data_IF_374370612968
#
_entry.id   IF_374370612968
#
_cell.length_a   1.000
_cell.length_b   1.000
_cell.length_c   1.000
_cell.angle_alpha   90.00
_cell.angle_beta   90.00
_cell.angle_gamma   90.00
#
_symmetry.space_group_name_H-M   'P 1'
#
loop_
_entity.id
_entity.type
_entity.pdbx_description
1 polymer ?
#
# COMPACT_ATOMS: atom_id res chain seq x y z
N UNK A 1 -4.74 2.65 4.30
CA UNK A 1 -3.18 3.22 4.22
C UNK A 1 -2.52 4.45 4.71
N UNK A 2 -1.66 4.73 5.24
CA UNK A 2 -1.13 6.03 6.03
C UNK A 2 0.11 6.05 5.13
N UNK A 3 0.42 7.34 5.05
CA UNK A 3 1.32 7.89 4.30
C UNK A 3 1.83 9.02 5.32
N UNK A 4 3.10 9.11 5.76
CA UNK A 4 3.75 10.46 6.25
C UNK A 4 4.47 11.27 5.65
N UNK A 5 4.90 12.40 5.47
CA UNK A 5 5.83 13.57 5.51
C UNK A 5 6.63 13.43 6.36
N UNK A 6 7.96 14.18 6.52
CA UNK A 6 8.59 14.29 7.42
C UNK A 6 9.13 15.82 7.18
N UNK A 7 8.82 17.01 8.10
CA UNK A 7 9.61 18.49 8.04
C UNK A 7 10.11 18.66 9.44
N UNK A 8 11.18 19.58 9.18
CA UNK A 8 11.51 20.03 10.23
C UNK A 8 11.01 20.73 10.98
N UNK A 9 10.63 20.50 12.36
CA UNK A 9 9.64 21.43 13.66
C UNK A 9 10.26 22.91 13.92
N UNK A 10 10.28 23.94 13.26
CA UNK A 10 10.55 25.06 13.31
C UNK A 10 9.69 25.68 14.48
N UNK A 11 9.04 25.02 15.60
CA UNK A 11 8.03 25.76 16.43
C UNK A 11 7.11 26.57 16.23
N UNK A 12 5.83 26.28 16.86
CA UNK A 12 4.86 27.31 16.67
C UNK A 12 3.20 26.27 15.81
N UNK A 13 3.97 24.94 15.21
CA UNK A 13 2.43 24.48 14.75
C UNK A 13 1.61 23.95 15.84
N UNK A 14 0.42 24.87 15.47
CA UNK A 14 -0.78 24.32 16.68
C UNK A 14 -2.14 23.95 15.53
N UNK A 15 -2.54 23.14 16.61
CA UNK A 15 -4.55 22.79 15.81
C UNK A 15 -4.85 23.85 15.22
N UNK A 16 -5.29 24.92 15.25
CA UNK A 16 -5.51 25.98 14.85
C UNK A 16 -5.07 26.26 12.97
N UNK A 17 -3.65 26.44 13.15
CA UNK A 17 -3.03 26.39 12.10
C UNK A 17 -2.76 25.28 11.05
N UNK A 18 -2.95 24.03 11.70
CA UNK A 18 -3.11 23.05 10.47
C UNK A 18 -4.90 22.99 10.14
N UNK A 19 -5.53 22.96 10.85
CA UNK A 19 -7.21 23.14 10.14
C UNK A 19 -7.23 23.71 9.39
N UNK A 20 -7.18 25.15 9.74
CA UNK A 20 -6.78 26.51 8.60
C UNK A 20 -6.01 26.30 7.23
N UNK A 21 -4.94 25.56 7.09
CA UNK A 21 -3.95 25.12 6.17
C UNK A 21 -4.67 24.06 5.23
N UNK A 22 -5.40 23.31 5.66
CA UNK A 22 -6.23 22.01 5.42
C UNK A 22 -7.31 22.64 4.91
N UNK A 23 -8.38 23.61 5.34
CA UNK A 23 -9.58 24.04 5.17
C UNK A 23 -9.07 24.65 3.84
N UNK A 24 -8.39 25.78 3.73
CA UNK A 24 -7.80 26.32 2.47
C UNK A 24 -6.87 25.60 0.87
N UNK A 25 -7.61 23.98 1.37
CA UNK A 25 -6.68 23.25 0.55
C UNK A 25 -8.23 21.98 -0.03
N UNK A 26 -9.27 22.05 0.69
CA UNK A 26 -10.31 21.24 0.40
C UNK A 26 -10.54 21.04 -1.02
N UNK A 27 -10.41 21.76 -1.48
CA UNK A 27 -11.26 22.25 -2.73
C UNK A 27 -10.09 21.54 -4.08
N UNK A 28 -8.69 21.17 -3.22
CA UNK A 28 -8.23 20.57 -4.21
C UNK A 28 -7.92 19.45 -4.78
N UNK A 29 -8.78 18.32 -3.59
CA UNK A 29 -9.33 17.30 -4.26
C UNK A 29 -10.47 16.63 -3.43
N UNK A 30 -11.28 16.07 -4.25
CA UNK A 30 -12.73 15.85 -3.86
C UNK A 30 -12.98 14.76 -2.95
N UNK A 31 -11.79 13.81 -3.09
CA UNK A 31 -11.47 13.30 -1.93
C UNK A 31 -11.91 13.66 -0.16
N UNK A 32 -11.12 14.36 -0.04
CA UNK A 32 -11.45 15.90 0.77
C UNK A 32 -13.35 16.06 1.27
N UNK A 33 -13.80 16.15 0.38
CA UNK A 33 -15.12 16.30 0.43
C UNK A 33 -16.25 15.57 0.37
N UNK A 34 -16.04 14.63 -0.31
CA UNK A 34 -17.04 13.39 -0.59
C UNK A 34 -16.88 12.02 0.23
N UNK A 35 -17.66 11.87 0.64
CA UNK A 35 -18.14 10.71 1.83
C UNK A 35 -19.01 9.55 0.46
N UNK A 36 -18.97 8.22 1.06
CA UNK A 36 -19.32 6.75 0.74
C UNK A 36 -20.80 7.05 1.48
N UNK A 37 -21.79 7.48 0.25
CA UNK A 37 -23.27 6.65 0.44
C UNK A 37 -23.38 5.27 0.70
N UNK A 38 -23.99 4.73 1.25
CA UNK A 38 -24.51 3.39 0.80
C UNK A 38 -25.75 3.62 0.45
N UNK A 39 -26.39 2.59 -0.86
CA UNK A 39 -27.31 2.84 -2.10
C UNK A 39 -28.08 2.10 -0.87
N UNK A 40 -29.98 2.28 -0.82
CA UNK A 40 -30.67 1.72 -0.19
C UNK A 40 -31.00 0.42 -0.36
N UNK A 41 -31.22 -0.71 0.74
CA UNK A 41 -30.99 -2.41 1.51
C UNK A 41 -29.66 -2.72 0.42
N UNK A 42 -28.44 -1.43 0.41
CA UNK A 42 -27.34 -2.61 -0.62
C UNK A 42 -28.00 -3.15 -2.05
N UNK A 43 -28.53 -2.33 -2.40
CA UNK A 43 -29.03 -3.17 -3.61
C UNK A 43 -28.14 -2.81 -5.27
N UNK A 44 -27.30 -1.69 -4.55
CA UNK A 44 -27.00 -1.12 -6.00
C UNK A 44 -24.99 -0.73 -5.00
N UNK A 45 -23.94 -0.43 -5.76
CA UNK A 45 -22.92 -0.05 -5.02
C UNK A 45 -22.68 1.16 -4.48
N UNK A 46 -21.99 1.54 -3.60
CA UNK A 46 -22.16 2.84 -3.12
C UNK A 46 -21.78 4.07 -3.65
N UNK A 47 -21.86 5.57 -3.28
CA UNK A 47 -21.79 6.30 -4.49
C UNK A 47 -21.50 7.37 -3.73
N UNK A 48 -20.51 8.07 -4.49
CA UNK A 48 -19.44 8.93 -3.95
C UNK A 48 -20.43 10.19 -3.53
N UNK A 49 -20.63 11.12 -2.52
CA UNK A 49 -21.87 12.20 -2.37
C UNK A 49 -20.93 13.22 -1.38
N UNK A 50 -21.13 14.45 -1.79
CA UNK A 50 -20.39 15.46 -1.06
C UNK A 50 -21.00 15.63 0.11
N UNK A 51 -19.94 15.74 1.33
CA UNK A 51 -20.08 15.84 2.84
C UNK A 51 -20.32 16.92 3.19
N UNK A 52 -20.43 17.36 4.52
CA UNK A 52 -19.88 18.85 5.10
C UNK A 52 -18.78 17.90 6.06
N UNK A 53 -17.79 18.88 5.55
CA UNK A 53 -16.52 18.32 6.40
C UNK A 53 -16.56 19.68 7.39
N UNK A 54 -16.64 18.72 8.71
CA UNK A 54 -15.67 19.40 9.96
C UNK A 54 -14.57 19.29 10.04
N UNK A 55 -13.41 20.24 9.54
CA UNK A 55 -11.89 19.87 9.61
C UNK A 55 -11.29 19.86 10.82
N UNK A 56 -12.03 19.98 12.07
CA UNK A 56 -11.64 19.95 13.29
C UNK A 56 -11.71 18.55 13.95
N UNK A 57 -12.83 17.82 13.15
CA UNK A 57 -12.80 16.22 13.10
C UNK A 57 -11.89 15.40 12.38
N UNK A 58 -10.98 15.91 12.06
CA UNK A 58 -10.67 15.03 10.90
C UNK A 58 -8.96 15.31 11.09
N UNK A 59 -8.69 16.19 11.75
CA UNK A 59 -7.18 16.83 12.22
C UNK A 59 -6.95 16.91 13.60
N UNK A 60 -6.08 16.28 14.03
CA UNK A 60 -5.19 15.82 15.39
C UNK A 60 -3.99 16.43 14.98
N UNK A 61 -3.38 17.22 16.19
CA UNK A 61 -1.80 17.64 16.44
C UNK A 61 -1.66 17.36 17.88
N UNK A 62 -0.05 16.74 17.58
CA UNK A 62 -0.27 16.06 19.36
C UNK A 62 1.48 16.54 19.04
N UNK A 63 2.14 17.06 20.71
CA UNK A 63 3.29 16.98 21.07
C UNK A 63 3.78 15.47 20.87
N UNK A 64 4.80 15.37 20.32
CA UNK A 64 5.41 13.92 20.83
C UNK A 64 6.68 14.19 21.87
N UNK A 65 6.74 13.46 22.79
CA UNK A 65 7.50 13.43 23.92
C UNK A 65 8.48 12.89 23.95
N UNK A 66 8.47 11.55 23.47
CA UNK A 66 9.27 10.11 23.53
C UNK A 66 10.26 10.58 22.33
N UNK A 67 11.87 10.11 22.72
CA UNK A 67 12.93 9.79 22.02
C UNK A 67 12.76 9.24 21.31
N UNK A 68 12.96 8.92 19.48
CA UNK A 68 13.25 7.91 18.30
C UNK A 68 11.58 7.49 17.82
N UNK A 69 11.43 6.28 17.53
CA UNK A 69 10.63 5.82 16.32
C UNK A 69 9.75 4.93 17.14
N UNK A 70 10.16 4.68 18.00
CA UNK A 70 9.34 3.22 18.72
C UNK A 70 7.46 3.56 19.01
N UNK A 71 7.42 4.65 19.50
CA UNK A 71 6.38 4.45 20.37
C UNK A 71 5.45 5.50 19.27
N UNK A 72 5.73 6.37 18.38
CA UNK A 72 5.28 6.82 17.29
C UNK A 72 4.87 5.72 15.71
N UNK A 73 5.55 4.96 15.40
CA UNK A 73 5.32 3.91 14.65
C UNK A 73 4.52 3.00 14.60
N UNK A 74 4.12 2.51 16.47
CA UNK A 74 2.78 1.50 16.86
C UNK A 74 1.69 2.28 16.59
N UNK A 75 1.99 3.86 17.08
CA UNK A 75 0.44 4.51 16.94
C UNK A 75 0.54 4.50 16.10
N UNK A 76 1.21 4.84 15.00
CA UNK A 76 0.90 4.57 13.50
C UNK A 76 0.43 3.73 12.65
N UNK A 77 1.04 2.42 13.03
CA UNK A 77 0.49 0.95 12.95
C UNK A 77 -0.98 1.20 13.14
N UNK A 78 -1.22 1.51 14.34
CA UNK A 78 -2.28 1.45 14.99
C UNK A 78 -3.80 1.50 14.24
N UNK A 79 -2.86 3.23 13.90
CA UNK A 79 -4.27 3.94 13.20
C UNK A 79 -4.56 3.21 11.77
N UNK A 80 -4.03 2.29 11.45
CA UNK A 80 -4.41 1.74 10.06
C UNK A 80 -5.56 0.32 10.50
N UNK A 81 -5.70 0.03 11.52
CA UNK A 81 -6.72 -1.27 12.05
C UNK A 81 -7.78 -0.11 12.71
N UNK A 82 -7.64 1.17 13.01
CA UNK A 82 -9.00 1.80 13.45
C UNK A 82 -9.81 2.38 12.16
N UNK A 83 -11.23 2.19 12.70
CA UNK A 83 -12.34 2.18 11.60
C UNK A 83 -12.23 4.19 11.22
N UNK A 84 -12.53 4.67 10.14
CA UNK A 84 -13.34 5.82 9.61
C UNK A 84 -14.74 5.77 9.55
N UNK A 85 -14.52 6.96 10.63
CA UNK A 85 -16.36 7.00 10.43
C UNK A 85 -17.03 7.01 9.34
N UNK A 86 -17.68 6.50 8.71
CA UNK A 86 -18.73 6.06 7.50
C UNK A 86 -19.79 6.81 6.96
N UNK A 87 -20.05 8.11 7.61
CA UNK A 87 -20.45 9.23 7.32
C UNK A 87 -19.83 10.47 7.02
N UNK A 88 -18.74 10.54 6.76
CA UNK A 88 -17.43 11.23 6.71
C UNK A 88 -16.12 10.94 5.70
N UNK A 89 -15.96 11.88 4.63
CA UNK A 89 -14.88 11.92 4.28
C UNK A 89 -14.11 10.79 5.03
N UNK A 90 -13.65 10.04 3.81
CA UNK A 90 -12.80 8.92 4.64
C UNK A 90 -10.96 9.19 4.80
N UNK A 91 -10.96 10.10 5.16
CA UNK A 91 -9.22 10.58 5.76
C UNK A 91 -9.38 11.07 7.19
N UNK A 92 -8.12 11.23 7.93
CA UNK A 92 -7.52 11.78 9.17
C UNK A 92 -6.16 12.11 8.58
N UNK A 93 -5.75 13.79 9.36
CA UNK A 93 -4.19 13.71 9.24
C UNK A 93 -4.20 13.82 10.66
N UNK A 94 -3.04 13.09 11.26
CA UNK A 94 -2.61 13.47 12.66
C UNK A 94 -1.02 14.22 12.17
N UNK A 95 -0.63 15.49 13.31
CA UNK A 95 0.50 15.74 12.77
C UNK A 95 1.13 15.96 14.16
N UNK A 96 2.24 15.17 14.35
CA UNK A 96 3.12 14.88 15.66
C UNK A 96 4.13 15.67 15.57
N UNK A 97 4.50 16.96 16.16
CA UNK A 97 5.63 17.92 16.48
C UNK A 97 6.41 17.35 17.59
N UNK A 98 7.50 18.16 17.40
CA UNK A 98 8.59 17.93 18.63
C UNK A 98 9.16 16.35 18.60
N UNK A 99 9.36 15.62 17.31
CA UNK A 99 9.81 14.31 17.10
C UNK A 99 11.33 14.46 16.58
N UNK A 100 12.26 13.69 17.82
CA UNK A 100 13.53 13.75 17.89
C UNK A 100 14.22 12.78 17.99
N UNK A 101 15.46 12.27 17.87
CA UNK A 101 16.26 11.07 17.86
C UNK A 101 15.97 10.01 16.85
N UNK A 102 15.50 10.11 15.42
CA UNK A 102 14.90 9.17 14.54
C UNK A 102 15.99 9.58 13.31
N UNK A 103 17.00 8.19 13.19
CA UNK A 103 17.75 8.39 12.19
C UNK A 103 17.13 8.79 10.74
N UNK A 104 17.54 9.69 10.13
CA UNK A 104 17.25 10.03 8.33
C UNK A 104 16.20 11.13 9.08
N UNK A 105 15.83 11.66 9.95
CA UNK A 105 14.71 12.89 10.02
C UNK A 105 15.89 14.25 10.80
N UNK A 106 15.09 15.14 10.71
CA UNK A 106 15.73 16.52 11.25
C UNK A 106 15.71 16.46 13.01
N UNK A 107 16.98 16.81 13.28
CA UNK A 107 17.21 16.86 14.89
C UNK A 107 15.94 17.40 15.44
N UNK A 108 14.98 17.98 14.77
CA UNK A 108 13.69 18.00 15.35
C UNK A 108 12.57 17.95 14.31
N UNK A 109 11.70 17.15 14.28
CA UNK A 109 10.89 17.13 13.34
C UNK A 109 9.32 17.32 13.22
N UNK A 110 8.77 17.40 12.54
CA UNK A 110 6.95 17.13 12.22
C UNK A 110 7.17 16.22 11.20
N UNK A 111 6.16 15.29 11.71
CA UNK A 111 5.22 13.99 11.44
C UNK A 111 4.07 14.30 11.03
N UNK A 112 3.81 14.61 9.60
CA UNK A 112 2.36 14.30 9.18
C UNK A 112 2.14 13.06 8.96
N UNK A 113 0.93 12.71 8.90
CA UNK A 113 0.42 11.29 8.66
C UNK A 113 -1.08 11.48 8.76
N UNK A 114 -0.93 11.32 7.12
CA UNK A 114 -2.26 11.26 6.06
C UNK A 114 -2.98 10.30 6.15
N UNK A 115 -4.22 9.70 6.91
CA UNK A 115 -4.38 8.27 6.83
C UNK A 115 -5.63 8.39 5.74
N UNK A 116 -5.94 7.44 4.77
CA UNK A 116 -7.12 7.61 4.10
C UNK A 116 -7.65 5.91 3.45
N UNK A 117 -9.26 5.61 3.69
CA UNK A 117 -9.07 4.59 3.26
C UNK A 117 -9.13 3.80 1.97
N UNK A 118 -8.54 2.97 1.70
CA UNK A 118 -8.14 2.25 0.68
C UNK A 118 -8.99 2.23 -0.79
N UNK A 119 -10.87 2.09 0.05
CA UNK A 119 -11.35 1.88 -1.15
C UNK A 119 -11.62 3.46 -1.92
N UNK A 120 -10.91 4.66 -1.89
CA UNK A 120 -10.58 5.92 -2.06
C UNK A 120 -10.09 5.79 -3.50
N UNK A 121 -9.02 5.07 -3.38
CA UNK A 121 -8.12 5.38 -4.35
C UNK A 121 -6.68 4.18 -3.78
N UNK A 122 -6.05 4.16 -5.03
CA UNK A 122 -4.40 3.29 -4.64
C UNK A 122 -3.32 4.11 -4.37
N UNK A 123 -2.46 3.30 -4.19
CA UNK A 123 -1.05 4.08 -3.89
C UNK A 123 -0.78 5.69 -5.12
N UNK A 124 -0.65 5.18 -6.38
CA UNK A 124 -0.50 6.34 -7.04
C UNK A 124 -1.56 7.66 -6.90
N UNK A 125 -2.82 7.10 -6.58
CA UNK A 125 -3.84 8.05 -6.49
C UNK A 125 -3.71 8.74 -5.23
N UNK A 126 -2.97 7.83 -3.91
CA UNK A 126 -2.38 8.78 -2.84
C UNK A 126 -1.60 9.80 -3.04
N UNK A 127 -0.26 9.50 -3.96
CA UNK A 127 0.73 10.11 -4.29
C UNK A 127 -0.25 11.62 -5.04
N UNK A 128 -1.03 12.04 -5.59
CA UNK A 128 -1.83 12.61 -6.46
C UNK A 128 -2.34 13.22 -5.50
N UNK A 129 -2.96 12.60 -4.61
CA UNK A 129 -3.57 13.98 -3.57
C UNK A 129 -2.35 14.22 -1.86
N UNK A 130 -1.48 13.86 -2.05
CA UNK A 130 -0.21 14.62 -1.35
C UNK A 130 0.14 15.51 -2.08
N UNK A 131 0.45 15.26 -3.52
CA UNK A 131 0.74 16.36 -4.42
C UNK A 131 -0.11 17.63 -4.54
N UNK A 132 -1.72 16.87 -4.48
CA UNK A 132 -2.42 18.02 -4.46
C UNK A 132 -2.41 19.19 -3.17
N UNK A 133 -2.07 18.40 -1.75
CA UNK A 133 -1.93 19.19 -0.97
C UNK A 133 -0.79 19.71 -0.35
N UNK A 134 0.09 19.42 -0.85
CA UNK A 134 1.75 19.90 -0.13
C UNK A 134 2.10 20.97 -0.95
N UNK A 135 1.61 20.41 -2.83
CA UNK A 135 2.25 20.99 -3.75
C UNK A 135 1.62 22.23 -4.22
N UNK A 136 2.26 23.12 -4.73
CA UNK A 136 1.73 24.53 -5.17
C UNK A 136 1.01 24.62 -6.11
N UNK A 137 0.54 23.76 -6.94
CA UNK A 137 -0.80 23.94 -8.04
C UNK A 137 -1.65 22.68 -7.76
N UNK A 138 -2.56 22.96 -7.73
CA UNK A 138 -4.08 22.03 -7.36
C UNK A 138 -3.82 21.60 -9.03
N UNK A 139 -2.72 20.48 -9.29
CA UNK A 139 -2.76 19.99 -11.01
C UNK A 139 -4.12 18.35 -11.46
N UNK A 140 -4.77 18.52 -10.60
CA UNK A 140 -5.94 17.05 -10.97
C UNK A 140 -7.61 17.96 -10.98
N UNK A 141 -8.15 17.93 -12.01
CA UNK A 141 -9.38 18.15 -12.23
C UNK A 141 -10.12 16.81 -11.73
N UNK A 142 -10.35 16.42 -10.09
CA UNK A 142 -10.67 14.77 -10.11
C UNK A 142 -12.35 15.56 -10.31
N UNK A 143 -12.98 14.33 -10.71
CA UNK A 143 -14.65 14.50 -11.08
C UNK A 143 -15.00 13.28 -10.64
N UNK A 144 -16.22 13.05 -9.41
CA UNK A 144 -16.85 12.08 -9.33
C UNK A 144 -18.14 12.50 -10.17
N UNK A 145 -18.25 11.28 -10.90
CA UNK A 145 -19.49 11.04 -11.91
C UNK A 145 -20.93 12.07 -10.77
N UNK A 146 -21.81 12.39 -11.46
CA UNK A 146 -22.67 13.10 -11.62
C UNK A 146 -23.61 12.07 -10.87
N UNK A 147 -24.28 12.18 -9.90
CA UNK A 147 -25.14 10.95 -9.09
C UNK A 147 -26.48 11.08 -9.39
N UNK A 148 -27.15 10.30 -10.32
CA UNK A 148 -28.59 10.11 -10.21
C UNK A 148 -28.85 9.59 -9.24
N UNK A 149 -29.95 9.67 -8.85
CA UNK A 149 -30.83 9.21 -7.78
C UNK A 149 -31.16 7.67 -8.41
N UNK A 150 -30.88 6.89 -7.19
CA UNK A 150 -30.67 5.40 -6.92
C UNK A 150 -32.01 4.44 -8.09
N UNK A 151 -33.44 5.04 -7.39
CA UNK A 151 -33.96 4.99 -8.05
C UNK A 151 -34.85 4.94 -9.27
N UNK A 152 -34.09 6.54 -9.84
CA UNK A 152 -33.90 6.69 -11.19
C UNK A 152 -33.54 5.73 -12.34
N UNK A 153 -32.02 5.61 -11.72
CA UNK A 153 -30.70 4.77 -12.28
C UNK A 153 -31.04 3.32 -12.51
N UNK A 154 -31.95 2.83 -10.95
CA UNK A 154 -31.90 0.89 -11.11
C UNK A 154 -32.46 0.62 -12.49
N UNK A 155 -33.69 1.22 -12.80
CA UNK A 155 -34.12 0.17 -13.79
C UNK A 155 -33.35 0.43 -15.19
N UNK A 156 -32.38 1.13 -15.46
CA UNK A 156 -31.66 1.42 -16.49
C UNK A 156 -30.05 0.68 -16.32
N UNK A 157 -29.75 0.38 -15.09
CA UNK A 157 -28.18 0.19 -14.85
C UNK A 157 -28.42 -1.58 -14.88
N UNK A 158 -29.45 -2.01 -14.10
CA UNK A 158 -29.57 -3.40 -14.07
C UNK A 158 -29.41 -4.40 -15.42
N UNK A 159 -30.50 -3.98 -16.34
CA UNK A 159 -29.91 -4.76 -17.37
C UNK A 159 -28.49 -4.17 -18.17
N UNK A 160 -27.97 -2.97 -18.39
CA UNK A 160 -27.26 -3.03 -18.44
C UNK A 160 -25.53 -3.74 -17.99
N UNK A 161 -25.78 -3.57 -16.55
CA UNK A 161 -24.88 -4.32 -15.62
C UNK A 161 -25.47 -5.85 -16.05
N UNK A 162 -26.15 -6.51 -16.40
CA UNK A 162 -26.29 -7.85 -16.52
C UNK A 162 -26.09 -8.23 -18.26
N UNK A 163 -26.25 -7.64 -19.38
CA UNK A 163 -25.57 -7.66 -20.21
C UNK A 163 -24.16 -7.07 -20.34
N UNK A 164 -23.35 -6.16 -19.70
CA UNK A 164 -22.20 -5.86 -19.57
C UNK A 164 -21.41 -7.01 -18.95
N UNK A 165 -21.89 -7.99 -17.84
CA UNK A 165 -21.33 -8.93 -17.50
C UNK A 165 -21.58 -10.35 -18.33
N UNK A 166 -22.40 -10.28 -19.00
CA UNK A 166 -22.86 -11.21 -19.73
C UNK A 166 -21.60 -11.42 -21.08
N UNK A 167 -21.03 -9.77 -21.26
CA UNK A 167 -20.02 -10.13 -22.54
C UNK A 167 -19.15 -10.21 -22.11
N UNK A 168 -18.54 -9.71 -20.94
CA UNK A 168 -17.31 -10.16 -20.11
C UNK A 168 -16.71 -11.22 -19.45
N UNK A 169 -18.15 -12.20 -19.41
CA UNK A 169 -17.84 -13.79 -19.42
C UNK A 169 -17.64 -14.46 -20.53
N UNK A 170 -18.38 -14.08 -21.68
CA UNK A 170 -17.94 -14.50 -22.92
C UNK A 170 -16.79 -14.22 -23.57
N UNK A 171 -16.16 -13.25 -23.10
CA UNK A 171 -14.97 -12.87 -23.86
C UNK A 171 -13.74 -13.19 -23.17
N UNK A 172 -13.91 -13.58 -21.75
CA UNK A 172 -12.86 -14.49 -20.74
C UNK A 172 -13.18 -15.74 -20.56
N UNK A 173 -14.44 -16.62 -21.14
CA UNK A 173 -14.03 -17.81 -21.72
C UNK A 173 -13.64 -18.28 -23.19
N UNK A 174 -13.53 -17.41 -23.93
CA UNK A 174 -13.07 -17.50 -25.51
C UNK A 174 -11.56 -16.60 -24.83
N UNK A 175 -11.34 -15.85 -24.07
CA UNK A 175 -9.82 -16.11 -23.76
C UNK A 175 -9.08 -16.87 -23.29
N UNK A 176 -9.93 -18.24 -22.53
CA UNK A 176 -8.90 -18.88 -21.65
C UNK A 176 -9.10 -19.83 -22.43
N UNK A 177 -10.25 -19.93 -23.49
CA UNK A 177 -9.50 -21.38 -24.73
C UNK A 177 -8.38 -20.92 -25.37
N UNK A 178 -8.25 -19.39 -25.69
CA UNK A 178 -6.76 -19.26 -26.39
C UNK A 178 -5.57 -19.22 -25.12
N UNK A 179 -5.90 -19.81 -23.79
CA UNK A 179 -4.36 -19.63 -22.84
C UNK A 179 -3.66 -20.02 -23.39
N UNK A 180 -2.57 -18.88 -23.30
CA UNK A 180 -0.99 -18.56 -23.99
C UNK A 180 -0.49 -20.15 -22.79
N UNK A 181 0.67 -20.65 -22.59
CA UNK A 181 1.30 -21.76 -21.95
C UNK A 181 2.18 -21.08 -20.85
N UNK A 182 1.63 -19.98 -20.46
CA UNK A 182 2.16 -19.30 -19.28
C UNK A 182 2.04 -19.92 -17.67
N UNK A 183 2.89 -20.70 -17.06
CA UNK A 183 2.00 -21.19 -15.63
C UNK A 183 1.44 -20.19 -15.05
N UNK A 184 0.48 -20.78 -14.76
CA UNK A 184 -0.05 -19.97 -13.91
C UNK A 184 0.58 -20.24 -12.29
N UNK A 185 0.85 -18.26 -11.10
CA UNK A 185 1.39 -18.88 -9.99
C UNK A 185 0.90 -20.01 -9.28
N UNK A 186 1.40 -20.67 -8.37
CA UNK A 186 1.23 -21.62 -7.34
C UNK A 186 -0.15 -21.03 -6.51
N UNK A 187 -0.72 -22.01 -6.64
CA UNK A 187 -2.15 -21.84 -6.17
C UNK A 187 -2.09 -21.79 -4.53
N UNK A 188 -1.16 -22.25 -4.27
CA UNK A 188 -1.08 -22.37 -2.75
C UNK A 188 0.52 -22.66 -2.13
N UNK A 189 0.65 -22.02 -1.11
CA UNK A 189 1.87 -21.56 -0.31
C UNK A 189 2.21 -21.79 0.70
N UNK A 190 3.48 -22.08 1.11
CA UNK A 190 4.05 -22.66 2.77
C UNK A 190 3.33 -21.57 3.43
N UNK A 191 2.75 -22.34 4.97
CA UNK A 191 2.53 -21.31 5.38
C UNK A 191 3.90 -20.99 6.60
N UNK A 192 4.13 -20.28 6.91
CA UNK A 192 4.73 -19.21 8.11
C UNK A 192 4.13 -18.55 9.32
N UNK A 193 5.29 -18.47 10.29
CA UNK A 193 4.74 -17.60 11.02
C UNK A 193 4.33 -16.50 11.03
N UNK A 194 4.70 -15.74 10.17
CA UNK A 194 4.05 -14.71 9.42
C UNK A 194 2.74 -14.76 9.37
N UNK A 195 2.12 -15.91 8.86
CA UNK A 195 0.84 -15.86 8.31
C UNK A 195 -0.55 -16.50 9.41
N UNK A 196 -0.21 -16.02 10.19
CA UNK A 196 -1.42 -15.98 11.87
C UNK A 196 -2.45 -15.41 11.73
N UNK A 197 -2.81 -15.03 12.87
CA UNK A 197 -4.12 -14.49 13.72
C UNK A 197 -3.23 -12.78 13.99
N UNK A 198 -3.56 -11.44 13.16
CA UNK A 198 -3.34 -10.30 13.32
C UNK A 198 -3.77 -10.24 14.92
N UNK A 199 -3.12 -10.47 15.99
CA UNK A 199 -4.10 -10.40 17.39
C UNK A 199 -2.82 -9.76 18.37
N UNK A 200 -1.87 -9.84 17.72
CA UNK A 200 -0.44 -9.21 18.66
C UNK A 200 -1.32 -8.05 18.48
N UNK A 201 0.12 -7.42 19.32
CA UNK A 201 0.98 -5.79 18.88
C UNK A 201 1.23 -5.52 17.81
N UNK A 202 1.14 -4.47 17.95
CA UNK A 202 1.86 -3.55 16.42
C UNK A 202 3.01 -2.96 16.54
N UNK A 203 4.00 -3.42 15.57
CA UNK A 203 5.24 -2.27 15.49
C UNK A 203 5.48 -2.02 13.94
N UNK A 204 6.19 -0.96 14.56
CA UNK A 204 7.01 -0.22 12.70
C UNK A 204 8.30 0.09 12.37
N UNK A 205 8.98 -0.33 11.91
CA UNK A 205 10.49 0.69 11.49
C UNK A 205 10.67 0.80 9.87
N UNK A 206 11.39 1.50 9.57
CA UNK A 206 11.94 1.65 8.44
C UNK A 206 13.48 1.60 7.72
N UNK A 207 14.05 1.57 6.84
CA UNK A 207 15.22 1.48 6.69
C UNK A 207 15.85 2.57 5.35
N UNK A 208 16.75 3.54 6.38
CA UNK A 208 16.50 4.74 5.35
C UNK A 208 17.69 4.36 4.31
N UNK A 209 17.64 5.03 2.72
CA UNK A 209 18.28 4.17 1.91
C UNK A 209 18.52 5.61 0.84
N UNK A 210 18.75 5.38 -0.80
CA UNK A 210 18.88 6.42 -1.25
C UNK A 210 18.35 5.89 -2.90
N UNK A 211 17.66 6.87 -3.48
CA UNK A 211 17.31 6.44 -4.84
C UNK A 211 18.15 5.84 -5.78
N UNK A 212 19.36 7.12 -6.14
CA UNK A 212 20.54 7.03 -6.43
C UNK A 212 21.22 6.19 -6.25
N UNK A 213 21.03 5.41 -5.27
CA UNK A 213 22.33 4.43 -4.95
C UNK A 213 21.72 3.06 -5.53
N UNK A 214 20.10 2.70 -4.92
CA UNK A 214 19.76 1.58 -4.96
C UNK A 214 19.91 0.85 -6.76
N UNK A 215 19.27 2.48 -6.88
CA UNK A 215 19.24 2.55 -8.70
C UNK A 215 20.81 1.81 -9.67
N UNK A 216 21.68 2.36 -9.17
CA UNK A 216 22.99 1.88 -9.32
C UNK A 216 23.49 0.60 -9.08
N UNK A 217 23.07 0.32 -8.24
CA UNK A 217 23.71 -1.26 -7.19
C UNK A 217 22.39 -2.31 -8.18
N UNK A 218 21.13 -1.62 -8.34
CA UNK A 218 20.19 -2.88 -9.17
C UNK A 218 20.77 -2.57 -10.88
N UNK A 219 21.12 -1.71 -11.07
CA UNK A 219 22.08 -1.36 -12.23
C UNK A 219 23.22 -2.41 -13.12
N UNK A 220 24.10 -2.23 -11.89
CA UNK A 220 25.36 -3.03 -12.12
C UNK A 220 25.35 -4.46 -12.15
N UNK A 221 24.22 -5.05 -10.71
CA UNK A 221 23.41 -6.04 -11.06
C UNK A 221 23.56 -6.75 -12.06
N UNK A 222 23.03 -6.47 -12.86
CA UNK A 222 21.99 -7.12 -14.46
C UNK A 222 20.86 -6.30 -15.06
N UNK A 223 21.10 -4.79 -14.64
CA UNK A 223 20.06 -3.93 -15.18
C UNK A 223 18.78 -4.46 -14.87
N UNK A 224 18.88 -4.87 -13.43
CA UNK A 224 17.08 -4.81 -12.39
C UNK A 224 16.83 -3.46 -12.27
N UNK A 225 15.86 -3.56 -11.71
CA UNK A 225 14.88 -2.17 -10.89
C UNK A 225 15.20 -2.56 -9.60
N UNK A 226 14.95 -1.49 -9.45
CA UNK A 226 14.66 -0.66 -7.79
C UNK A 226 13.55 -1.66 -7.23
N UNK A 227 12.77 -1.93 -7.36
CA UNK A 227 11.62 -2.92 -7.25
C UNK A 227 12.02 -4.20 -7.17
N UNK A 228 12.57 -4.63 -7.88
CA UNK A 228 13.33 -6.08 -8.02
C UNK A 228 14.56 -6.50 -6.88
N UNK A 229 15.23 -5.20 -7.02
CA UNK A 229 16.31 -5.03 -5.81
C UNK A 229 15.49 -5.29 -4.53
N UNK A 230 14.93 -4.48 -4.11
CA UNK A 230 14.41 -4.42 -2.56
C UNK A 230 12.91 -5.65 -2.63
N UNK A 231 12.44 -6.17 -3.51
CA UNK A 231 11.90 -7.83 -3.12
C UNK A 231 12.96 -8.70 -3.09
N UNK A 232 14.14 -8.85 -3.53
CA UNK A 232 15.69 -9.75 -3.85
C UNK A 232 16.07 -9.38 -1.42
N UNK A 233 16.05 -8.15 -1.61
CA UNK A 233 16.51 -7.81 -0.07
C UNK A 233 15.20 -8.53 0.97
N UNK A 234 13.76 -8.00 0.52
CA UNK A 234 12.99 -8.71 1.61
C UNK A 234 13.32 -10.28 1.52
N UNK A 235 13.04 -11.10 0.62
CA UNK A 235 13.31 -12.17 0.18
C UNK A 235 14.33 -13.04 0.92
N UNK A 236 15.65 -12.31 0.94
CA UNK A 236 17.00 -12.69 1.89
C UNK A 236 16.69 -12.19 3.25
N UNK A 237 16.11 -11.24 3.60
CA UNK A 237 15.66 -11.18 4.88
C UNK A 237 15.18 -12.32 5.22
N UNK A 238 14.09 -12.55 5.13
CA UNK A 238 12.67 -13.52 5.35
C UNK A 238 13.25 -14.93 5.51
N UNK A 239 14.41 -14.98 4.35
CA UNK A 239 14.93 -16.59 4.44
C UNK A 239 15.85 -16.41 5.72
N UNK A 240 16.61 -15.48 5.99
CA UNK A 240 18.10 -15.32 7.25
C UNK A 240 17.28 -15.66 8.60
N UNK A 241 15.67 -14.77 8.89
CA UNK A 241 14.76 -14.65 9.57
C UNK A 241 14.69 -16.33 9.80
N UNK A 242 13.65 -17.08 8.98
CA UNK A 242 13.05 -18.33 9.01
C UNK A 242 14.45 -19.56 8.89
N UNK A 243 15.37 -19.25 8.62
CA UNK A 243 16.81 -20.01 9.04
C UNK A 243 17.08 -20.02 10.23
N UNK A 244 17.37 -18.50 10.99
CA UNK A 244 17.78 -18.62 12.41
C UNK A 244 16.89 -19.49 13.10
N UNK A 245 15.78 -19.53 12.86
CA UNK A 245 14.56 -19.95 13.54
C UNK A 245 14.43 -21.36 13.68
N UNK A 246 15.08 -21.89 12.31
CA UNK A 246 14.62 -23.31 12.15
C UNK A 246 13.26 -24.06 11.61
N UNK A 247 12.84 -22.66 10.88
CA UNK A 247 11.51 -22.58 10.53
C UNK A 247 11.47 -22.77 8.87
N UNK A 248 12.56 -22.32 8.38
CA UNK A 248 12.36 -22.28 6.44
C UNK A 248 11.50 -23.59 6.22
N UNK A 249 10.55 -23.00 5.09
CA UNK A 249 10.01 -23.97 4.17
C UNK A 249 10.90 -24.46 3.05
N UNK A 250 10.29 -25.73 2.73
CA UNK A 250 11.13 -26.43 2.31
C UNK A 250 11.00 -25.64 0.50
N UNK A 251 9.60 -25.57 0.28
CA UNK A 251 9.07 -24.69 -1.28
C UNK A 251 9.30 -23.04 -0.54
N UNK A 252 9.48 -22.23 -2.14
CA UNK A 252 9.45 -20.67 -2.01
C UNK A 252 7.92 -19.98 -1.10
N UNK A 253 8.56 -18.93 -0.38
CA UNK A 253 7.45 -18.14 -0.19
C UNK A 253 7.39 -17.48 -1.33
N UNK A 254 5.97 -16.49 -0.91
CA UNK A 254 5.60 -15.50 -2.33
C UNK A 254 5.54 -14.02 -2.31
N UNK A 255 5.09 -13.60 -2.59
CA UNK A 255 5.10 -11.92 -2.46
C UNK A 255 3.57 -11.37 -3.31
N UNK A 256 2.93 -10.77 -2.80
CA UNK A 256 1.82 -10.08 -3.35
C UNK A 256 2.57 -8.18 -3.65
N UNK A 257 2.63 -8.08 -5.07
CA UNK A 257 3.83 -7.21 -5.63
C UNK A 257 2.26 -6.61 -6.43
N UNK A 258 2.29 -5.05 -5.47
CA UNK A 258 0.58 -4.23 -6.41
C UNK A 258 1.36 -3.75 -8.02
N UNK A 259 0.96 -3.70 -9.02
CA UNK A 259 1.28 -3.31 -10.15
C UNK A 259 0.24 -2.45 -10.38
N UNK A 260 0.38 -0.85 -11.05
CA UNK A 260 -0.28 -0.32 -11.21
C UNK A 260 -0.92 -0.45 -12.41
N UNK A 261 -2.16 -0.66 -13.32
CA UNK A 261 -2.21 -0.21 -14.78
C UNK A 261 -2.44 1.25 -14.80
N UNK A 262 -2.40 2.42 -14.25
CA UNK A 262 -2.31 3.81 -14.70
C UNK A 262 -1.65 3.65 -15.70
N UNK A 263 -2.29 4.08 -16.89
CA UNK A 263 -2.05 4.90 -18.16
C UNK A 263 -2.94 6.40 -18.53
N UNK A 264 -2.48 6.95 -17.47
CA UNK A 264 -2.94 8.38 -17.68
C UNK A 264 -3.52 8.96 -17.35
N UNK A 265 -4.79 8.01 -16.98
CA UNK A 265 -6.46 8.24 -16.41
C UNK A 265 -6.58 8.93 -14.83
N UNK A 266 -7.70 9.41 -14.46
CA UNK A 266 -7.56 9.97 -13.00
C UNK A 266 -7.64 9.39 -12.49
N UNK A 267 -6.83 9.88 -10.81
CA UNK A 267 -5.94 9.42 -9.94
C UNK A 267 -7.54 8.88 -8.85
N UNK A 268 -8.46 8.49 -10.02
CA UNK A 268 -10.11 7.98 -8.64
C UNK A 268 -10.09 6.43 -8.65
N UNK A 269 -9.92 6.12 -7.86
CA UNK A 269 -10.70 4.46 -7.76
C UNK A 269 -9.35 3.49 -7.37
N UNK A 270 -9.03 2.21 -7.34
CA UNK A 270 -8.06 1.35 -7.24
C UNK A 270 -7.98 0.92 -9.01
N UNK A 271 -6.80 0.97 -9.04
CA UNK A 271 -6.56 0.80 -10.22
C UNK A 271 -5.34 -0.29 -10.50
N UNK A 272 -4.96 -0.91 -9.46
CA UNK A 272 -3.62 -2.08 -9.44
C UNK A 272 -4.15 -3.37 -9.41
N UNK A 273 -3.13 -3.81 -10.02
CA UNK A 273 -3.42 -5.58 -10.26
C UNK A 273 -2.71 -6.41 -9.25
N UNK A 274 -2.92 -7.54 -8.82
CA UNK A 274 -1.98 -8.18 -8.12
C UNK A 274 -1.04 -8.58 -8.14
N UNK A 275 0.70 -9.00 -8.58
CA UNK A 275 1.02 -9.73 -9.27
C UNK A 275 1.69 -10.78 -7.84
N UNK A 276 1.49 -12.43 -8.06
CA UNK A 276 2.10 -13.23 -7.13
C UNK A 276 3.28 -13.79 -7.60
N UNK A 277 4.42 -12.48 -6.92
CA UNK A 277 5.60 -12.87 -7.53
C UNK A 277 6.62 -14.18 -6.32
N UNK A 278 7.43 -15.09 -7.29
CA UNK A 278 8.05 -16.11 -6.11
C UNK A 278 8.91 -15.38 -5.29
N UNK A 279 9.31 -15.72 -4.26
CA UNK A 279 10.61 -14.65 -4.01
C UNK A 279 11.37 -15.90 -3.55
N UNK A 280 11.67 -17.19 -4.29
CA UNK A 280 12.77 -17.96 -4.25
C UNK A 280 13.62 -18.55 -3.16
N UNK A 281 12.80 -18.51 -1.67
CA UNK A 281 13.36 -18.84 -0.60
C UNK A 281 14.10 -19.74 -0.35
N UNK A 282 13.84 -20.65 -0.92
CA UNK A 282 14.50 -22.05 -1.58
C UNK A 282 15.97 -21.94 -1.85
N UNK A 283 16.26 -20.85 -2.66
CA UNK A 283 17.48 -20.68 -3.04
C UNK A 283 18.64 -19.88 -2.25
N UNK A 284 19.87 -20.43 -2.07
CA UNK A 284 20.34 -19.60 -1.17
C UNK A 284 21.50 -18.81 -1.72
N UNK A 285 21.88 -18.68 -2.58
CA UNK A 285 22.82 -17.61 -3.39
C UNK A 285 21.94 -16.35 -3.76
N UNK A 286 22.43 -15.86 -3.63
CA UNK A 286 21.09 -13.90 -3.28
C UNK A 286 21.49 -13.42 -4.79
N UNK A 287 22.22 -13.59 -5.82
CA UNK A 287 22.88 -13.52 -7.26
C UNK A 287 21.35 -14.27 -7.79
N UNK A 288 21.72 -15.67 -7.88
CA UNK A 288 20.46 -17.14 -8.43
C UNK A 288 18.93 -16.06 -7.77
N UNK A 289 19.02 -15.99 -6.53
CA UNK A 289 17.64 -15.29 -5.68
C UNK A 289 17.00 -14.67 -6.77
N UNK A 290 17.62 -13.46 -6.87
CA UNK A 290 17.20 -11.78 -7.21
C UNK A 290 17.38 -12.20 -8.65
N UNK A 291 18.01 -13.01 -9.47
CA UNK A 291 17.81 -13.45 -11.08
C UNK A 291 16.47 -14.15 -11.06
N UNK A 292 16.02 -15.16 -10.29
CA UNK A 292 14.39 -15.87 -10.54
C UNK A 292 14.14 -14.90 -10.06
N UNK A 293 13.89 -13.94 -9.04
CA UNK A 293 12.41 -13.13 -8.80
C UNK A 293 12.53 -11.84 -9.68
N UNK A 294 13.20 -11.64 -10.32
CA UNK A 294 13.37 -10.83 -11.72
C UNK A 294 12.26 -11.74 -12.81
N UNK A 295 12.42 -12.67 -13.03
CA UNK A 295 11.75 -13.54 -14.10
C UNK A 295 10.58 -14.02 -13.61
N UNK A 296 10.36 -14.05 -12.01
CA UNK A 296 9.19 -14.14 -11.90
C UNK A 296 7.99 -13.24 -11.91
N UNK A 297 8.97 -12.20 -11.94
CA UNK A 297 7.90 -10.71 -11.88
C UNK A 297 7.98 -9.97 -13.17
N UNK A 298 8.71 -10.71 -13.82
CA UNK A 298 8.36 -10.44 -15.76
C UNK A 298 7.61 -11.45 -15.87
N UNK A 299 7.15 -12.56 -15.73
CA UNK A 299 6.45 -13.38 -16.16
C UNK A 299 4.91 -13.20 -15.30
N UNK A 300 4.87 -12.90 -14.21
CA UNK A 300 3.54 -11.78 -13.36
C UNK A 300 3.43 -10.44 -13.95
N UNK A 301 4.16 -9.71 -14.08
CA UNK A 301 3.77 -8.51 -15.13
C UNK A 301 3.17 -8.76 -16.44
N UNK A 302 3.56 -9.34 -17.51
CA UNK A 302 3.10 -9.63 -18.63
C UNK A 302 1.72 -10.47 -18.80
N UNK A 303 1.55 -11.26 -17.99
CA UNK A 303 0.20 -11.96 -17.28
C UNK A 303 -0.95 -10.44 -16.30
N UNK A 304 -0.39 -9.57 -15.57
CA UNK A 304 -1.18 -8.72 -15.56
C UNK A 304 -1.98 -7.84 -16.11
N UNK A 305 -0.72 -7.26 -17.20
CA UNK A 305 -0.95 -6.14 -18.12
C UNK A 305 -2.08 -7.15 -19.31
N UNK A 306 -2.00 -8.53 -19.65
CA UNK A 306 -3.05 -9.23 -20.41
C UNK A 306 -4.64 -9.05 -19.58
N UNK A 307 -4.25 -9.89 -18.32
CA UNK A 307 -5.63 -9.94 -17.69
C UNK A 307 -6.14 -8.83 -16.85
N UNK A 308 -5.25 -7.92 -16.42
CA UNK A 308 -5.60 -7.13 -15.27
C UNK A 308 -6.80 -5.96 -15.18
N UNK A 309 -6.89 -5.52 -16.45
CA UNK A 309 -8.37 -5.11 -16.96
C UNK A 309 -9.26 -5.89 -17.19
N UNK A 310 -9.17 -6.34 -17.71
CA UNK A 310 -10.69 -7.77 -17.74
C UNK A 310 -11.25 -8.18 -16.57
N UNK A 311 -10.41 -8.38 -15.27
CA UNK A 311 -10.81 -8.28 -14.10
C UNK A 311 -11.07 -7.58 -13.21
N UNK A 312 -10.80 -6.35 -13.52
CA UNK A 312 -11.31 -5.11 -13.66
C UNK A 312 -12.40 -4.88 -13.52
N UNK A 313 -12.64 -5.14 -14.75
CA UNK A 313 -14.07 -4.74 -16.00
C UNK A 313 -15.66 -5.78 -15.24
N UNK A 314 -14.47 -7.02 -15.24
CA UNK A 314 -15.39 -7.68 -14.69
C UNK A 314 -15.35 -7.82 -13.06
N UNK A 315 -15.30 -7.13 -12.10
CA UNK A 315 -15.49 -6.54 -10.80
C UNK A 315 -16.68 -5.14 -10.83
N UNK A 316 -16.68 -4.60 -11.26
CA UNK A 316 -16.92 -3.14 -11.92
C UNK A 316 -18.25 -3.54 -12.75
N UNK A 317 -18.65 -4.47 -13.20
CA UNK A 317 -19.74 -5.26 -14.47
C UNK A 317 -20.67 -6.54 -13.06
N UNK A 318 -20.28 -6.54 -11.95
CA UNK A 318 -21.17 -7.10 -11.07
C UNK A 318 -22.22 -6.24 -9.84
N UNK A 319 -23.17 -6.60 -10.05
CA UNK A 319 -24.55 -5.92 -8.96
C UNK A 319 -24.14 -6.00 -7.62
N UNK A 320 -23.63 -5.50 -7.30
CA UNK A 320 -23.53 -5.17 -5.58
C UNK A 320 -23.84 -6.30 -4.77
N UNK A 321 -24.86 -6.87 -4.79
CA UNK A 321 -25.17 -8.05 -3.88
C UNK A 321 -24.21 -9.72 -4.25
N UNK A 322 -23.73 -9.44 -5.47
CA UNK A 322 -23.08 -10.40 -6.23
C UNK A 322 -21.90 -10.33 -5.81
N UNK A 323 -21.66 -9.25 -5.80
CA UNK A 323 -19.87 -8.99 -5.86
C UNK A 323 -19.44 -8.86 -3.98
N UNK A 324 -20.29 -8.47 -3.44
CA UNK A 324 -20.48 -9.20 -1.74
C UNK A 324 -20.29 -10.36 -1.11
N UNK A 325 -21.34 -11.21 -2.06
CA UNK A 325 -21.28 -12.83 -1.70
C UNK A 325 -19.90 -13.35 -2.61
N UNK A 326 -19.56 -12.84 -3.96
CA UNK A 326 -18.37 -13.50 -4.41
C UNK A 326 -16.94 -12.89 -3.38
N UNK A 327 -17.15 -11.98 -2.83
CA UNK A 327 -15.51 -10.77 -2.07
C UNK A 327 -15.76 -11.29 -0.45
N UNK A 328 -17.21 -12.14 0.04
CA UNK A 328 -17.39 -12.14 1.18
C UNK A 328 -15.72 -12.68 1.72
N UNK A 329 -15.39 -12.78 3.33
CA UNK A 329 -14.24 -13.13 3.33
C UNK A 329 -14.75 -14.55 3.68
N UNK A 330 -13.94 -15.86 2.51
CA UNK A 330 -13.84 -17.23 2.89
C UNK A 330 -13.92 -16.93 4.41
N UNK A 331 -14.56 -18.35 4.67
CA UNK A 331 -14.46 -18.86 6.01
C UNK A 331 -12.67 -19.14 6.55
N UNK A 332 -12.35 -18.52 7.65
CA UNK A 332 -11.29 -18.25 8.01
C UNK A 332 -10.01 -19.12 8.21
N UNK A 333 -8.82 -18.90 7.56
CA UNK A 333 -7.89 -19.94 7.31
C UNK A 333 -8.11 -20.90 8.22
N UNK A 334 -7.87 -21.61 8.24
CA UNK A 334 -7.52 -22.96 9.49
C UNK A 334 -6.74 -22.89 10.00
N UNK A 335 -6.52 -22.75 11.25
CA UNK A 335 -5.21 -22.35 11.98
C UNK A 335 -4.32 -23.65 11.75
N UNK A 336 -4.26 -24.77 11.36
CA UNK A 336 -3.91 -26.11 11.29
C UNK A 336 -3.13 -26.78 9.71
N UNK A 337 -3.80 -25.46 8.70
CA UNK A 337 -3.34 -25.79 7.51
C UNK A 337 -1.11 -25.40 7.16
N UNK A 338 -0.73 -26.12 6.77
CA UNK A 338 0.70 -26.13 6.43
C UNK A 338 0.61 -25.74 5.00
N UNK A 339 -0.59 -25.29 4.68
CA UNK A 339 -0.44 -24.35 3.11
C UNK A 339 -1.53 -23.08 3.56
N UNK A 340 -0.87 -21.98 2.51
CA UNK A 340 -2.00 -21.36 2.56
C UNK A 340 -2.70 -20.65 0.87
N UNK A 341 -3.51 -20.28 0.68
CA UNK A 341 -3.85 -19.74 -0.76
C UNK A 341 -3.68 -18.25 -0.99
N UNK A 342 -2.95 -17.61 -0.25
CA UNK A 342 -2.66 -16.25 -0.58
C UNK A 342 -0.97 -16.09 -0.34
N UNK A 343 -0.45 -15.05 -0.92
CA UNK A 343 1.09 -14.77 -0.98
C UNK A 343 1.69 -14.63 0.48
N UNK A 344 2.86 -15.10 1.27
CA UNK A 344 3.01 -14.58 2.70
C UNK A 344 3.16 -13.29 3.10
N UNK A 345 3.94 -12.35 2.25
CA UNK A 345 3.71 -11.19 2.70
C UNK A 345 3.60 -10.11 1.73
N UNK A 346 3.64 -8.54 1.51
CA UNK A 346 3.39 -8.07 0.69
C UNK A 346 4.57 -6.92 0.82
N UNK A 347 5.26 -6.93 -0.92
CA UNK A 347 6.09 -5.87 -0.92
C UNK A 347 5.47 -4.86 -2.13
N UNK A 348 6.00 -3.41 -1.62
CA UNK A 348 4.84 -2.59 -2.57
C UNK A 348 6.30 -0.94 -2.68
N UNK A 349 6.19 -0.70 -3.32
CA UNK A 349 7.42 0.19 -3.55
C UNK A 349 5.96 1.42 -4.38
N UNK A 350 5.96 2.91 -3.71
CA UNK A 350 5.34 4.01 -4.20
C UNK A 350 6.22 5.29 -4.47
N UNK A 351 6.89 5.21 -5.34
CA UNK A 351 7.52 6.80 -5.21
C UNK A 351 6.85 7.95 -5.65
N UNK A 352 6.83 8.59 -4.93
CA UNK A 352 6.17 10.27 -4.37
C UNK A 352 6.83 11.31 -5.55
N UNK A 353 8.15 11.05 -6.48
CA UNK A 353 8.35 12.07 -7.04
C UNK A 353 9.43 13.35 -6.16
N UNK A 354 9.15 14.49 -6.82
CA UNK A 354 10.38 15.18 -6.63
C UNK A 354 9.93 15.80 -4.88
N UNK A 355 11.15 16.55 -4.40
CA UNK A 355 11.02 16.80 -3.25
C UNK A 355 10.73 18.17 -3.20
N UNK A 356 9.50 18.49 -3.34
CA UNK A 356 8.63 20.09 -4.05
C UNK A 356 7.79 19.75 -3.45
N UNK A 357 7.49 19.28 -2.15
CA UNK A 357 6.19 19.19 -1.23
C UNK A 357 6.34 20.38 -0.08
N UNK A 358 5.71 20.98 0.37
CA UNK A 358 5.49 22.14 1.51
C UNK A 358 4.60 21.87 2.32
N UNK A 359 4.82 22.01 3.57
CA UNK A 359 3.70 22.36 5.05
C UNK A 359 4.41 23.64 5.43
N UNK A 360 3.34 24.46 5.41
CA UNK A 360 3.51 25.74 6.48
C UNK A 360 4.54 26.72 6.06
N UNK A 361 5.18 26.34 4.11
CA UNK A 361 6.24 27.02 3.68
C UNK A 361 7.87 26.00 3.89
N UNK A 362 7.52 25.03 5.05
CA UNK A 362 8.39 23.82 5.61
C UNK A 362 8.41 22.92 4.50
N UNK A 363 9.73 23.01 3.41
CA UNK A 363 9.96 21.64 2.64
C UNK A 363 10.12 20.53 2.79
N UNK A 364 9.93 19.79 2.35
CA UNK A 364 9.24 18.04 2.88
C UNK A 364 10.98 17.69 3.26
N UNK A 365 11.52 16.99 4.13
CA UNK A 365 12.58 16.22 3.88
C UNK A 365 12.87 15.46 3.70
N UNK A 366 11.71 13.96 4.29
CA UNK A 366 11.46 12.87 4.03
C UNK A 366 10.68 12.02 4.00
N UNK A 367 10.35 10.48 3.98
CA UNK A 367 8.74 10.40 3.92
C UNK A 367 9.00 8.73 4.06
N UNK A 368 7.91 8.69 4.78
CA UNK A 368 7.94 6.81 5.36
C UNK A 368 6.41 6.33 4.97
N UNK A 369 5.94 5.37 4.72
CA UNK A 369 4.60 4.66 4.54
C UNK A 369 4.46 3.22 5.56
N UNK A 370 3.23 3.45 6.36
CA UNK A 370 2.86 2.12 7.09
C UNK A 370 1.93 1.33 6.45
N UNK A 371 2.25 -0.26 5.93
CA UNK A 371 1.39 -1.29 5.98
C UNK A 371 0.22 -1.42 6.42
N UNK A 372 -0.21 -2.17 5.92
CA UNK A 372 -1.84 -3.06 6.61
C UNK A 372 -1.11 -3.94 7.05
N UNK A 373 -1.66 -4.33 8.52
CA UNK A 373 -1.08 -5.75 8.80
C UNK A 373 -2.87 -6.59 9.11
N UNK A 374 -2.95 -7.95 8.81
CA UNK A 374 -4.22 -8.57 8.37
C UNK A 374 -3.82 -9.91 8.72
N UNK A 375 -4.76 -10.55 9.54
CA UNK A 375 -5.13 -11.86 9.26
C UNK A 375 -4.41 -12.58 8.15
N UNK A 376 -3.35 -13.54 8.91
CA UNK A 376 -2.69 -14.18 7.53
C UNK A 376 -1.28 -13.52 6.74
N UNK A 377 -1.67 -12.31 6.86
CA UNK A 377 -0.30 -11.80 6.80
C UNK A 377 0.00 -10.54 7.75
N UNK A 378 0.88 -10.94 8.66
CA UNK A 378 1.28 -10.36 9.60
C UNK A 378 2.71 -9.59 9.55
N UNK A 379 3.32 -9.52 8.23
CA UNK A 379 3.94 -8.79 8.06
C UNK A 379 4.52 -7.96 6.20
N UNK A 380 4.28 -6.75 6.32
CA UNK A 380 4.33 -5.94 5.18
C UNK A 380 4.90 -4.75 5.22
N UNK A 381 5.89 -5.02 3.71
CA UNK A 381 7.28 -4.15 3.43
C UNK A 381 6.69 -2.96 2.17
N UNK A 382 6.87 -1.76 2.62
CA UNK A 382 6.48 -0.66 1.97
C UNK A 382 7.45 0.69 1.44
N UNK A 383 8.24 0.30 0.47
CA UNK A 383 8.57 1.06 -0.14
C UNK A 383 8.51 2.57 -0.48
N UNK A 384 8.70 3.95 -0.22
CA UNK A 384 8.39 5.24 -0.81
C UNK A 384 9.40 5.69 -0.79
N UNK A 385 9.38 6.92 -1.80
CA UNK A 385 10.77 7.64 -2.05
C UNK A 385 10.12 9.25 -2.35
N UNK A 386 10.75 9.93 -2.26
CA UNK A 386 10.43 11.78 -2.90
C UNK A 386 12.43 12.13 -2.55
N UNK A 387 12.07 13.21 -3.71
CA UNK A 387 13.71 13.11 -4.43
C UNK A 387 14.56 12.14 -4.85
N UNK A 388 15.59 12.09 -3.34
CA UNK A 388 16.63 11.22 -3.65
C UNK A 388 16.32 10.13 -2.36
N UNK A 389 15.78 10.96 -1.19
CA UNK A 389 15.06 9.96 0.14
C UNK A 389 14.72 8.65 -0.14
N UNK A 390 14.87 7.51 0.15
CA UNK A 390 13.80 5.75 -0.23
C UNK A 390 14.17 5.75 1.10
N UNK A 391 12.74 5.12 1.77
CA UNK A 391 12.33 4.36 3.21
C UNK A 391 11.75 3.24 2.85
N UNK A 392 12.55 2.00 3.03
CA UNK A 392 11.72 0.47 3.02
C UNK A 392 11.47 0.26 4.57
N UNK A 393 10.40 0.70 4.94
CA UNK A 393 8.85 0.38 6.23
C UNK A 393 8.53 -1.13 6.22
N UNK A 394 8.89 -1.25 7.21
CA UNK A 394 8.45 -2.56 7.48
C UNK A 394 7.24 -2.54 8.82
N UNK A 395 5.70 -2.95 8.71
CA UNK A 395 5.23 -2.89 9.21
C UNK A 395 4.54 -4.20 9.59
N UNK A 396 4.58 -4.54 11.20
CA UNK A 396 4.43 -5.72 11.56
C UNK A 396 3.36 -6.31 12.87
N UNK A 397 2.57 -7.41 12.90
CA UNK A 397 1.93 -7.97 14.24
C UNK A 397 3.45 -8.51 14.93
N UNK A 398 3.45 -7.90 16.85
CA UNK A 398 4.52 -8.07 17.41
C UNK A 398 4.36 -10.02 17.92
N UNK A 399 2.93 -10.96 17.50
CA UNK A 399 3.11 -12.21 18.12
C UNK A 399 3.53 -13.07 17.05
N UNK A 400 3.82 -11.98 15.39
CA UNK A 400 4.05 -13.23 14.44
C UNK A 400 5.66 -12.59 14.26
N UNK A 401 5.88 -11.36 14.34
CA UNK A 401 7.73 -10.99 14.31
C UNK A 401 8.01 -10.32 15.61
N UNK A 402 8.11 -10.98 16.88
CA UNK A 402 8.56 -10.39 17.75
C UNK A 402 10.16 -9.58 18.42
N UNK A 403 10.43 -9.76 17.10
CA UNK A 403 12.18 -9.02 16.85
C UNK A 403 12.52 -8.15 15.84
N UNK A 404 11.14 -7.45 15.55
CA UNK A 404 11.60 -6.44 14.50
C UNK A 404 12.82 -5.82 14.77
N UNK A 405 13.10 -5.58 15.38
CA UNK A 405 14.58 -4.75 15.06
C UNK A 405 16.07 -5.59 14.74
N UNK A 406 16.07 -7.08 14.90
CA UNK A 406 16.95 -7.74 14.34
C UNK A 406 16.16 -8.05 12.94
N UNK A 407 15.46 -8.03 12.74
CA UNK A 407 14.35 -8.37 11.61
C UNK A 407 14.80 -7.06 10.70
N UNK A 408 15.39 -5.86 10.69
CA UNK A 408 15.88 -4.35 10.24
C UNK A 408 17.19 -5.06 10.14
N UNK A 409 18.28 -5.40 10.72
CA UNK A 409 19.53 -5.68 11.12
C UNK A 409 19.86 -6.76 9.23
N UNK A 410 18.18 -7.93 9.69
CA UNK A 410 18.63 -8.94 8.37
C UNK A 410 18.49 -8.19 7.22
N UNK A 411 17.43 -6.90 7.05
CA UNK A 411 17.45 -5.97 5.55
C UNK A 411 18.60 -5.19 5.45
N UNK A 412 19.12 -4.60 6.10
CA UNK A 412 19.90 -3.93 5.76
C UNK A 412 21.31 -4.41 6.20
N UNK A 413 21.68 -5.98 6.35
CA UNK A 413 22.66 -6.78 5.83
C UNK A 413 22.68 -7.35 4.40
N UNK A 414 21.65 -7.46 4.40
CA UNK A 414 21.11 -8.22 2.54
C UNK A 414 21.06 -6.84 1.81
N UNK A 415 20.67 -5.75 1.81
CA UNK A 415 20.95 -4.83 0.99
C UNK A 415 22.40 -4.07 0.73
N UNK A 416 23.37 -4.27 1.82
CA UNK A 416 24.72 -3.99 2.23
C UNK A 416 25.06 -5.06 0.91
N UNK A 417 24.93 -6.27 1.63
CA UNK A 417 25.32 -7.32 0.47
C UNK A 417 25.48 -6.93 -0.62
N UNK A 418 24.33 -7.13 -1.47
CA UNK A 418 23.76 -6.37 -2.70
C UNK A 418 24.68 -5.84 -3.08
N UNK A 419 25.42 -4.22 -2.47
CA UNK A 419 26.08 -3.20 -2.83
C UNK A 419 27.50 -3.64 -2.70
N UNK A 420 27.59 -4.65 -1.88
CA UNK A 420 29.08 -4.88 -1.84
C UNK A 420 29.17 -6.26 -3.48
N UNK A 421 28.43 -6.53 -4.10
CA UNK A 421 28.84 -6.86 -5.43
C UNK A 421 29.12 -6.06 -6.51
N UNK A 422 28.79 -5.05 -6.23
CA UNK A 422 28.92 -3.63 -7.32
C UNK A 422 30.30 -2.74 -7.02
#
# INVERSE_FOLDING_TARGET
>A
MVGVLVFEDTGGIGQAEVERWIAQRLDRSPILTHRLAPAPWSLDHPRWVLGNVDVARHVSVEQHTDSGWETLGEKLVQMTADGLPPNMPPWRASVFTGVTGVDGFPDRAVVFALRLHHSVTDGLGFVHLLRSLFGESATTQWRFGRSVPWWLAAPVRLPALLARTGRVGVRQWAAARRADDVPMPAPLHPRTRFNGRADGGRAHRFLNLTVGEAKSTAKALGEYTINELLVAVVAGAQRAYLVEAGELPAASLAAHVPLSLRAGGPPVGNQIVSMIVDLHTDLEDRCERLAAISDSAGRERGRAERSGSDRMQILDSLPAPLLRRLTAPSARPDADTEVIGHPNTIVSNVPRGAADLEFLGIPVHTTVSVGDVIDGRGVGHVATSIGDALTLSVSCDTGMLPDIDHYMDLLAKEYAAFRALT
#
